data_IF_164627806307
#
_entry.id   IF_164627806307
#
_cell.length_a   1.000
_cell.length_b   1.000
_cell.length_c   1.000
_cell.angle_alpha   90.00
_cell.angle_beta   90.00
_cell.angle_gamma   90.00
#
_symmetry.space_group_name_H-M   'P 1'
#
loop_
_entity.id
_entity.type
_entity.pdbx_description
1 polymer ?
#
# COMPACT_ATOMS: atom_id res chain seq x y z
N UNK A 1 -14.78 7.01 -28.24
CA UNK A 1 -14.49 8.54 -29.09
C UNK A 1 -15.14 9.68 -28.94
N UNK A 2 -16.49 9.50 -29.41
CA UNK A 2 -17.75 10.22 -29.13
C UNK A 2 -18.23 10.58 -27.88
N UNK A 3 -18.64 9.26 -27.07
CA UNK A 3 -18.96 9.05 -25.72
C UNK A 3 -17.81 9.81 -24.60
N UNK A 4 -16.54 9.87 -25.06
CA UNK A 4 -15.52 10.19 -24.50
C UNK A 4 -15.97 11.97 -24.45
N UNK A 5 -15.99 12.55 -25.26
CA UNK A 5 -16.37 14.49 -25.39
C UNK A 5 -17.12 14.68 -24.45
N UNK A 6 -18.13 13.62 -24.27
CA UNK A 6 -19.51 14.60 -23.64
C UNK A 6 -19.33 14.65 -21.84
N UNK A 7 -18.62 14.34 -21.23
CA UNK A 7 -18.18 14.54 -19.97
C UNK A 7 -16.92 15.77 -20.04
N UNK A 8 -16.55 16.00 -20.97
CA UNK A 8 -15.02 17.09 -21.18
C UNK A 8 -16.06 17.86 -21.51
N UNK A 9 -16.99 18.42 -21.88
CA UNK A 9 -17.72 19.75 -22.48
C UNK A 9 -18.17 20.37 -21.18
N UNK A 10 -18.57 19.45 -20.41
CA UNK A 10 -19.71 20.07 -19.04
C UNK A 10 -18.68 20.93 -17.69
N UNK A 11 -17.52 21.11 -18.18
CA UNK A 11 -16.41 21.70 -17.55
C UNK A 11 -16.26 23.26 -17.93
N UNK A 12 -17.32 23.82 -18.62
CA UNK A 12 -17.37 25.21 -19.00
C UNK A 12 -18.03 26.28 -18.49
N UNK A 13 -18.19 25.61 -17.05
CA UNK A 13 -18.68 27.00 -16.35
C UNK A 13 -17.58 27.36 -15.18
N UNK A 14 -17.65 29.08 -15.44
CA UNK A 14 -17.13 29.72 -14.51
C UNK A 14 -16.16 29.54 -13.66
N UNK A 15 -17.21 28.89 -12.47
CA UNK A 15 -16.25 28.48 -11.13
C UNK A 15 -16.01 27.34 -11.03
N UNK A 16 -15.31 26.60 -12.10
CA UNK A 16 -15.07 25.49 -11.78
C UNK A 16 -13.46 25.38 -12.94
N UNK A 17 -13.18 26.87 -13.29
CA UNK A 17 -11.40 26.67 -13.98
C UNK A 17 -10.33 27.01 -13.37
N UNK A 18 -10.90 27.03 -12.09
CA UNK A 18 -9.46 26.14 -11.09
C UNK A 18 -9.68 25.19 -10.66
N UNK A 19 -10.43 24.09 -10.87
CA UNK A 19 -10.38 22.51 -10.63
C UNK A 19 -10.21 21.81 -11.96
N UNK A 20 -9.75 22.32 -13.02
CA UNK A 20 -9.89 21.75 -14.00
C UNK A 20 -9.27 20.65 -14.23
N UNK A 21 -8.14 20.63 -13.78
CA UNK A 21 -6.89 19.53 -13.71
C UNK A 21 -7.79 18.40 -12.89
N UNK A 22 -8.31 18.71 -11.73
CA UNK A 22 -8.84 17.76 -10.66
C UNK A 22 -10.09 17.06 -11.30
N UNK A 23 -10.64 17.65 -12.45
CA UNK A 23 -11.73 16.76 -13.65
C UNK A 23 -11.14 16.30 -14.40
N UNK A 24 -10.04 16.34 -14.84
CA UNK A 24 -9.08 16.09 -15.78
C UNK A 24 -8.41 14.57 -15.02
N UNK A 25 -8.17 14.56 -14.11
CA UNK A 25 -7.25 14.09 -13.67
C UNK A 25 -8.07 12.80 -13.36
N UNK A 26 -9.69 13.03 -12.60
CA UNK A 26 -10.44 11.90 -12.07
C UNK A 26 -10.89 11.20 -13.17
N UNK A 27 -11.42 11.80 -14.47
CA UNK A 27 -11.71 11.39 -15.42
C UNK A 27 -10.76 10.16 -16.16
N UNK A 28 -9.81 10.39 -16.36
CA UNK A 28 -8.11 9.75 -16.72
C UNK A 28 -8.26 8.65 -15.48
N UNK A 29 -8.69 8.78 -14.08
CA UNK A 29 -8.68 7.84 -13.46
C UNK A 29 -9.85 6.78 -13.83
N UNK A 30 -10.90 7.31 -13.49
CA UNK A 30 -12.03 6.71 -14.15
C UNK A 30 -11.96 5.77 -15.71
N UNK A 31 -11.34 6.14 -16.68
CA UNK A 31 -10.67 5.44 -17.06
C UNK A 31 -10.01 4.23 -17.29
N UNK A 32 -8.91 4.75 -16.39
CA UNK A 32 -7.84 3.28 -16.26
C UNK A 32 -7.95 2.78 -15.46
N UNK A 33 -9.23 2.95 -14.60
CA UNK A 33 -10.05 1.90 -13.81
C UNK A 33 -10.72 0.68 -14.78
N UNK A 34 -11.53 1.38 -15.73
CA UNK A 34 -12.58 0.66 -16.80
C UNK A 34 -11.32 -0.09 -17.74
N UNK A 35 -10.22 0.83 -17.97
CA UNK A 35 -9.08 -0.29 -19.17
C UNK A 35 -8.98 -1.45 -18.15
N UNK A 36 -8.16 -1.21 -16.94
CA UNK A 36 -7.47 -1.92 -16.20
C UNK A 36 -8.71 -3.22 -16.00
N UNK A 37 -9.86 -3.08 -15.42
CA UNK A 37 -10.63 -4.10 -15.07
C UNK A 37 -10.91 -4.92 -16.44
N UNK A 38 -11.39 -4.51 -17.49
CA UNK A 38 -11.04 -5.37 -18.83
C UNK A 38 -9.94 -6.22 -19.13
N UNK A 39 -8.52 -5.66 -19.03
CA UNK A 39 -7.35 -5.88 -19.03
C UNK A 39 -7.05 -7.05 -18.07
N UNK A 40 -7.64 -7.01 -16.95
CA UNK A 40 -7.52 -8.07 -15.78
C UNK A 40 -8.81 -9.30 -16.37
N UNK A 41 -9.94 -9.10 -16.53
CA UNK A 41 -10.38 -10.02 -17.32
C UNK A 41 -10.10 -10.61 -17.92
N UNK A 42 -9.47 -10.04 -18.98
CA UNK A 42 -8.87 -10.46 -20.03
C UNK A 42 -7.74 -11.69 -20.32
N UNK A 43 -7.02 -11.13 -19.20
CA UNK A 43 -5.59 -12.15 -18.31
C UNK A 43 -6.77 -13.25 -17.28
N UNK A 44 -7.42 -13.03 -17.00
CA UNK A 44 -8.17 -14.46 -16.21
C UNK A 44 -8.87 -15.30 -17.08
N UNK A 45 -9.39 -15.14 -18.08
CA UNK A 45 -9.74 -16.09 -19.00
C UNK A 45 -8.50 -16.20 -19.96
N UNK A 46 -7.53 -15.76 -20.00
CA UNK A 46 -6.54 -16.20 -21.08
C UNK A 46 -5.83 -17.36 -19.93
N UNK A 47 -5.83 -16.99 -18.11
CA UNK A 47 -5.29 -18.22 -17.55
C UNK A 47 -6.25 -19.43 -17.60
N UNK A 48 -7.51 -19.22 -17.39
CA UNK A 48 -8.51 -20.39 -17.77
C UNK A 48 -8.17 -21.11 -19.12
N UNK A 49 -7.48 -20.79 -19.76
CA UNK A 49 -6.65 -21.50 -20.92
C UNK A 49 -6.06 -21.96 -21.08
N UNK A 50 -5.13 -21.30 -19.69
CA UNK A 50 -3.92 -22.22 -19.64
C UNK A 50 -3.85 -23.16 -18.39
N UNK A 51 -5.01 -22.88 -17.94
CA UNK A 51 -5.04 -23.63 -16.53
C UNK A 51 -4.72 -25.14 -16.63
N UNK A 52 -3.52 -25.36 -15.66
CA UNK A 52 -2.92 -26.81 -15.41
C UNK A 52 -3.81 -28.28 -15.34
N UNK A 53 -3.82 -29.26 -16.27
CA UNK A 53 -4.70 -30.28 -16.31
C UNK A 53 -4.88 -31.28 -14.45
N UNK A 54 -6.40 -31.68 -14.78
CA UNK A 54 -6.61 -31.84 -13.43
C UNK A 54 -7.25 -31.02 -12.52
N UNK A 55 -6.62 -29.43 -12.64
CA UNK A 55 -7.29 -28.61 -11.98
C UNK A 55 -9.06 -28.08 -12.21
N UNK A 56 -9.62 -27.45 -11.26
CA UNK A 56 -11.05 -27.63 -11.62
C UNK A 56 -11.71 -25.89 -10.99
N UNK A 57 -12.30 -25.57 -12.10
CA UNK A 57 -13.20 -24.15 -12.05
C UNK A 57 -14.22 -24.36 -10.50
N UNK A 58 -13.74 -23.84 -9.76
CA UNK A 58 -15.06 -23.65 -8.23
C UNK A 58 -16.15 -22.62 -8.68
N UNK A 59 -15.77 -21.18 -8.96
CA UNK A 59 -16.70 -20.32 -9.18
C UNK A 59 -15.82 -19.15 -9.16
N UNK A 60 -16.15 -17.94 -8.94
CA UNK A 60 -16.05 -16.32 -8.96
C UNK A 60 -15.79 -15.53 -7.33
N UNK A 61 -15.18 -15.45 -7.65
CA UNK A 61 -14.99 -14.27 -5.82
C UNK A 61 -14.21 -13.34 -6.54
N UNK A 62 -14.43 -11.46 -5.71
CA UNK A 62 -13.89 -10.68 -6.38
C UNK A 62 -13.27 -9.87 -5.32
N UNK A 63 -12.43 -8.74 -5.58
CA UNK A 63 -11.51 -8.52 -4.60
C UNK A 63 -11.47 -7.11 -5.32
N UNK A 64 -11.32 -5.81 -4.24
CA UNK A 64 -10.61 -4.70 -4.81
C UNK A 64 -9.29 -4.88 -4.59
N UNK A 65 -8.59 -4.15 -5.28
CA UNK A 65 -7.19 -3.96 -5.58
C UNK A 65 -6.98 -2.21 -5.60
N UNK A 66 -6.14 -1.99 -4.49
CA UNK A 66 -5.74 -0.30 -4.78
C UNK A 66 -4.59 -0.23 -5.76
N UNK A 67 -5.02 0.67 -6.44
CA UNK A 67 -4.18 1.35 -7.64
C UNK A 67 -3.76 2.84 -7.74
N UNK A 68 -2.93 3.24 -8.59
CA UNK A 68 -2.64 4.59 -8.81
C UNK A 68 -3.76 5.65 -9.41
N UNK A 69 -4.80 4.97 -10.04
CA UNK A 69 -6.33 5.31 -10.90
C UNK A 69 -7.14 5.12 -9.49
N UNK A 70 -7.06 4.59 -8.45
CA UNK A 70 -8.13 4.38 -7.85
C UNK A 70 -8.46 3.25 -7.23
N UNK A 71 -9.61 2.53 -6.60
CA UNK A 71 -9.99 1.43 -6.11
C UNK A 71 -10.32 0.46 -7.92
N UNK A 72 -10.02 -0.72 -7.98
CA UNK A 72 -10.21 -1.34 -9.14
C UNK A 72 -11.02 -2.55 -8.63
N UNK A 73 -12.07 -3.17 -9.13
CA UNK A 73 -12.98 -4.41 -8.29
C UNK A 73 -12.36 -5.12 -9.23
N UNK A 74 -12.14 -6.52 -8.95
CA UNK A 74 -11.52 -7.53 -9.98
C UNK A 74 -12.24 -8.78 -9.23
N UNK A 75 -13.16 -9.64 -10.96
CA UNK A 75 -13.43 -10.80 -10.80
C UNK A 75 -12.95 -11.43 -11.20
N UNK A 76 -11.99 -12.28 -10.59
CA UNK A 76 -11.62 -14.09 -10.82
C UNK A 76 -12.16 -15.11 -10.49
N UNK A 77 -11.28 -15.89 -11.17
CA UNK A 77 -11.80 -17.13 -10.94
C UNK A 77 -11.43 -18.28 -9.48
N UNK A 78 -12.05 -18.95 -9.15
CA UNK A 78 -11.07 -19.69 -7.60
C UNK A 78 -11.09 -21.02 -8.43
N UNK A 79 -9.92 -21.64 -8.32
CA UNK A 79 -9.36 -22.94 -8.67
C UNK A 79 -9.20 -23.78 -8.04
N UNK A 80 -9.66 -25.13 -7.62
CA UNK A 80 -9.03 -26.21 -6.95
C UNK A 80 -7.79 -27.16 -7.77
N UNK A 81 -6.64 -27.06 -7.50
CA UNK A 81 -5.87 -28.01 -7.65
C UNK A 81 -5.91 -29.48 -7.47
N UNK A 82 -5.15 -30.03 -8.03
CA UNK A 82 -5.43 -32.00 -7.68
C UNK A 82 -5.41 -32.29 -6.53
N UNK A 83 -4.94 -31.59 -5.88
CA UNK A 83 -4.81 -31.87 -3.88
C UNK A 83 -5.66 -31.25 -3.48
N UNK A 84 -6.82 -30.59 -4.12
CA UNK A 84 -8.03 -29.66 -3.39
C UNK A 84 -7.90 -28.35 -2.80
N UNK A 85 -6.50 -27.80 -3.34
CA UNK A 85 -6.32 -26.80 -2.83
C UNK A 85 -6.66 -25.60 -3.54
N UNK A 86 -7.89 -24.46 -2.87
CA UNK A 86 -8.28 -23.22 -3.11
C UNK A 86 -6.44 -22.46 -3.76
N UNK A 87 -6.74 -22.17 -5.18
CA UNK A 87 -5.58 -20.99 -5.92
C UNK A 87 -6.55 -19.57 -6.38
N UNK A 88 -5.76 -18.80 -6.82
CA UNK A 88 -6.14 -17.89 -7.69
C UNK A 88 -5.40 -17.69 -8.42
N UNK A 89 -5.32 -17.71 -9.69
CA UNK A 89 -3.63 -17.32 -10.62
C UNK A 89 -4.26 -15.86 -10.76
N UNK A 90 -5.23 -15.19 -11.45
CA UNK A 90 -4.75 -13.75 -11.38
C UNK A 90 -4.17 -13.33 -10.02
N UNK A 91 -4.60 -13.50 -8.71
CA UNK A 91 -3.66 -12.94 -7.67
C UNK A 91 -2.02 -13.46 -7.80
N UNK A 92 -2.01 -14.66 -8.27
CA UNK A 92 -0.90 -15.21 -8.40
C UNK A 92 0.39 -14.48 -8.81
N UNK A 93 -0.25 -14.40 -10.56
CA UNK A 93 -0.17 -13.68 -11.19
C UNK A 93 0.42 -12.01 -10.85
N UNK A 94 -0.40 -11.54 -10.16
CA UNK A 94 -0.04 -10.28 -9.85
C UNK A 94 0.72 -9.81 -8.72
N UNK A 95 0.86 -11.44 -8.20
CA UNK A 95 1.76 -11.08 -6.63
C UNK A 95 1.18 -10.69 -5.40
N UNK A 96 -0.81 -11.03 -5.79
CA UNK A 96 -1.23 -10.24 -4.40
C UNK A 96 -1.23 -11.20 -3.21
N UNK A 97 -0.92 -10.93 -2.28
CA UNK A 97 -1.07 -12.33 -1.08
C UNK A 97 -2.15 -12.77 -0.64
N UNK A 98 -2.53 -13.55 -0.32
CA UNK A 98 -3.91 -13.54 0.31
C UNK A 98 -4.38 -12.72 1.60
N UNK A 99 -5.77 -12.29 1.94
CA UNK A 99 -5.67 -12.12 3.58
C UNK A 99 -5.30 -10.72 3.12
N UNK A 100 -4.39 -10.23 2.62
CA UNK A 100 -4.38 -9.03 3.02
C UNK A 100 -4.59 -7.67 1.75
N UNK A 101 -4.71 -6.42 2.15
CA UNK A 101 -5.32 -5.57 0.88
C UNK A 101 -4.40 -5.87 0.13
N UNK A 102 -5.39 -5.93 -0.92
CA UNK A 102 -4.61 -5.56 -2.72
C UNK A 102 -3.87 -4.06 -2.73
N UNK A 103 -2.67 -3.93 -3.30
CA UNK A 103 -2.47 -2.91 -3.53
C UNK A 103 -1.16 -3.48 -4.94
N UNK A 104 -1.01 -2.33 -5.86
CA UNK A 104 -0.04 -2.79 -6.36
C UNK A 104 1.44 -2.15 -5.94
N UNK A 105 1.86 -3.26 -6.37
CA UNK A 105 3.47 -2.91 -5.51
C UNK A 105 4.44 -1.77 -5.92
N UNK A 106 3.78 -1.31 -7.14
CA UNK A 106 4.68 0.28 -7.60
C UNK A 106 3.84 1.18 -6.39
N UNK A 107 2.57 1.05 -5.93
CA UNK A 107 1.93 1.55 -4.81
C UNK A 107 2.90 2.10 -3.40
N UNK A 108 3.19 0.72 -2.78
CA UNK A 108 3.49 0.28 -1.94
C UNK A 108 4.97 1.10 -1.79
N UNK A 109 5.61 0.52 -2.41
CA UNK A 109 7.06 1.21 -2.66
C UNK A 109 7.43 2.29 -2.45
N UNK A 110 6.58 3.44 -3.25
CA UNK A 110 6.50 4.97 -3.27
C UNK A 110 5.70 5.55 -1.83
N UNK A 111 4.98 4.61 -1.29
CA UNK A 111 4.56 5.43 -0.20
C UNK A 111 5.20 5.17 1.09
N UNK A 112 6.03 3.92 1.36
CA UNK A 112 7.32 3.34 1.79
C UNK A 112 8.55 5.15 2.18
N UNK A 113 9.01 5.07 0.85
CA UNK A 113 9.83 6.12 0.19
C UNK A 113 9.28 7.44 0.97
N UNK A 114 8.33 7.71 0.74
CA UNK A 114 7.04 9.00 1.05
C UNK A 114 7.34 9.10 2.53
N UNK A 115 6.76 8.04 3.15
CA UNK A 115 6.45 7.81 4.94
C UNK A 115 7.71 8.33 5.44
N UNK A 116 8.46 7.47 4.80
CA UNK A 116 10.01 6.92 5.81
C UNK A 116 10.70 8.88 5.65
N UNK A 117 10.34 9.56 5.08
CA UNK A 117 11.21 10.93 4.92
C UNK A 117 10.28 11.85 5.36
N UNK A 118 8.95 12.03 5.63
CA UNK A 118 7.87 13.15 6.18
C UNK A 118 7.01 12.00 7.56
N UNK A 119 6.95 11.26 7.70
CA UNK A 119 6.36 10.34 8.35
C UNK A 119 4.99 10.04 7.87
N UNK A 120 4.26 9.12 8.34
CA UNK A 120 2.90 8.44 7.78
C UNK A 120 1.60 9.44 8.08
N UNK A 121 1.89 10.46 8.75
CA UNK A 121 0.36 10.85 8.93
C UNK A 121 0.61 12.20 7.81
N UNK A 122 1.91 12.92 7.30
CA UNK A 122 1.64 13.63 6.98
C UNK A 122 1.93 13.19 5.25
N UNK A 123 2.60 12.26 4.84
CA UNK A 123 2.45 11.48 3.80
C UNK A 123 0.27 11.05 3.47
N UNK A 124 -0.29 10.36 4.86
CA UNK A 124 -1.72 10.55 4.01
C UNK A 124 -2.27 11.59 3.92
N UNK A 125 -1.84 12.86 4.16
CA UNK A 125 -2.75 14.01 3.75
C UNK A 125 -2.00 14.46 2.23
N UNK A 126 -0.60 13.92 2.13
CA UNK A 126 -0.20 14.52 0.97
C UNK A 126 -1.14 13.50 -0.19
N UNK A 127 -1.20 11.89 -0.03
CA UNK A 127 -1.89 11.20 -1.11
C UNK A 127 -2.68 11.58 -0.92
N UNK A 128 -4.08 11.89 0.09
CA UNK A 128 -5.47 11.95 -0.36
C UNK A 128 -5.51 13.01 -0.89
N UNK A 129 -4.69 14.49 -1.28
CA UNK A 129 -4.61 15.23 -1.63
C UNK A 129 -3.97 15.39 -3.42
N UNK A 130 -3.14 14.77 -3.15
CA UNK A 130 -2.47 13.95 -4.95
C UNK A 130 -3.42 13.64 -5.78
N UNK A 131 -4.70 12.50 -4.92
CA UNK A 131 -5.46 11.49 -5.46
C UNK A 131 -6.71 12.27 -6.24
N UNK A 132 -6.80 13.54 -5.43
CA UNK A 132 -7.61 14.28 -6.16
C UNK A 132 -9.36 13.38 -5.78
N UNK A 133 -9.47 12.56 -4.95
CA UNK A 133 -10.73 11.21 -4.60
C UNK A 133 -10.58 10.53 -4.99
N UNK A 134 -9.49 9.94 -6.15
CA UNK A 134 -9.62 8.55 -6.70
C UNK A 134 -9.46 7.62 -6.26
N UNK A 135 -8.72 7.91 -4.92
CA UNK A 135 -8.30 7.22 -3.65
C UNK A 135 -9.18 7.48 -2.65
N UNK A 136 -10.12 6.82 -1.95
CA UNK A 136 -10.55 7.05 -0.85
C UNK A 136 -9.76 7.46 0.28
N UNK A 137 -9.97 8.57 1.66
CA UNK A 137 -9.31 8.79 2.78
C UNK A 137 -9.08 7.28 3.08
N UNK A 138 -9.85 6.13 3.16
CA UNK A 138 -9.98 5.39 4.37
C UNK A 138 -9.10 3.82 3.46
N UNK A 139 -8.63 4.45 1.50
CA UNK A 139 -7.91 3.47 1.62
C UNK A 139 -6.49 4.47 1.86
N UNK A 140 -6.53 5.18 1.20
CA UNK A 140 -4.78 5.36 1.82
C UNK A 140 -4.37 5.40 3.20
N UNK A 141 -5.06 5.32 4.04
CA UNK A 141 -5.31 5.25 5.13
C UNK A 141 -4.47 3.56 5.77
N UNK A 142 -5.71 2.48 5.29
CA UNK A 142 -5.65 1.37 5.06
C UNK A 142 -3.95 0.93 4.30
N UNK A 143 -3.61 1.30 2.93
CA UNK A 143 -2.58 1.63 2.44
C UNK A 143 -0.95 1.89 3.80
N UNK A 144 -1.10 2.89 3.84
CA UNK A 144 -0.30 2.95 4.93
C UNK A 144 -0.74 2.33 5.97
N UNK A 145 -1.12 2.09 6.72
CA UNK A 145 -1.37 0.64 7.70
C UNK A 145 -0.43 -0.70 7.77
N UNK A 146 -0.86 -0.99 6.13
CA UNK A 146 -0.23 -2.43 6.05
C UNK A 146 1.33 -1.75 5.91
N UNK A 147 1.55 -0.87 4.77
CA UNK A 147 2.43 -0.61 5.03
C UNK A 147 3.80 -0.33 6.12
N UNK A 148 3.40 0.34 7.50
CA UNK A 148 3.24 0.40 8.51
C UNK A 148 4.01 -1.25 9.19
N UNK A 149 2.95 -2.08 9.63
CA UNK A 149 2.58 -2.89 9.97
C UNK A 149 3.81 -4.07 9.29
N UNK A 150 4.50 -3.98 7.49
CA UNK A 150 4.98 -4.63 7.13
C UNK A 150 6.71 -3.63 7.83
N UNK A 151 6.67 -2.98 7.98
CA UNK A 151 8.03 -2.30 8.23
C UNK A 151 8.69 -2.51 9.70
N UNK A 152 7.85 -2.48 10.64
CA UNK A 152 7.42 -3.53 11.98
C UNK A 152 8.25 -4.28 11.66
N UNK A 153 7.32 -5.67 10.99
CA UNK A 153 7.77 -6.52 10.89
C UNK A 153 9.02 -7.64 10.43
N UNK A 154 9.45 -6.20 9.65
CA UNK A 154 11.07 -6.44 9.51
C UNK A 154 11.89 -6.05 10.53
N UNK A 155 11.76 -4.78 10.91
CA UNK A 155 12.56 -4.50 12.19
C UNK A 155 12.46 -5.23 13.11
N UNK A 156 11.35 -6.27 13.81
CA UNK A 156 10.94 -7.22 14.51
C UNK A 156 12.36 -8.62 14.14
N UNK A 157 12.31 -9.02 12.99
CA UNK A 157 12.75 -10.32 12.33
C UNK A 157 14.71 -9.80 12.24
N UNK A 158 15.12 -8.18 12.31
CA UNK A 158 16.30 -7.86 11.64
C UNK A 158 16.47 -7.92 13.62
N UNK A 159 15.77 -7.11 14.70
CA UNK A 159 15.93 -7.12 16.13
C UNK A 159 16.16 -8.60 16.68
N UNK A 160 15.38 -9.28 16.14
CA UNK A 160 15.58 -11.10 16.50
C UNK A 160 16.69 -11.59 16.75
N UNK A 161 17.63 -11.11 15.42
CA UNK A 161 18.58 -11.44 14.78
C UNK A 161 19.62 -11.05 15.57
N UNK A 162 19.72 -9.48 15.94
CA UNK A 162 20.96 -8.49 16.73
C UNK A 162 20.64 -8.73 17.90
N UNK A 163 19.55 -8.59 18.31
CA UNK A 163 19.32 -8.37 20.00
C UNK A 163 19.46 -10.01 20.50
N UNK A 164 19.02 -11.43 19.92
CA UNK A 164 18.43 -12.77 20.44
C UNK A 164 20.06 -13.59 19.86
N UNK A 165 19.70 -13.80 18.69
CA UNK A 165 21.02 -14.19 17.84
C UNK A 165 22.68 -13.56 18.06
N UNK A 166 22.36 -12.69 18.43
CA UNK A 166 23.78 -11.62 18.67
C UNK A 166 24.52 -11.63 17.17
N UNK A 167 23.67 -11.54 16.15
CA UNK A 167 24.30 -10.68 14.48
C UNK A 167 24.58 -9.66 14.66
N UNK A 168 25.86 -9.75 13.61
CA UNK A 168 25.84 -8.03 13.86
C UNK A 168 25.03 -7.21 12.69
N UNK A 169 24.69 -6.25 12.91
CA UNK A 169 23.59 -5.60 11.90
C UNK A 169 24.64 -5.52 10.75
N UNK A 170 24.09 -5.75 8.84
CA UNK A 170 25.27 -5.53 8.20
C UNK A 170 25.56 -3.96 8.16
N UNK A 171 26.64 -3.49 8.76
CA UNK A 171 27.06 -2.19 8.57
C UNK A 171 27.07 -1.76 6.95
N UNK A 172 27.22 -1.10 6.27
CA UNK A 172 27.41 -0.42 4.88
C UNK A 172 28.16 1.05 5.24
N UNK A 173 29.60 0.48 5.76
CA UNK A 173 30.56 1.54 5.94
C UNK A 173 30.83 1.89 7.81
N UNK A 174 32.43 1.85 7.86
CA UNK A 174 33.23 1.70 8.87
C UNK A 174 32.55 2.62 9.90
N UNK A 175 33.20 3.10 10.85
CA UNK A 175 33.54 3.14 12.01
C UNK A 175 33.16 2.62 13.24
N UNK A 176 33.46 1.80 14.25
CA UNK A 176 33.38 1.25 15.71
C UNK A 176 33.74 2.36 16.65
N UNK A 177 32.72 3.35 17.56
CA UNK A 177 33.11 4.02 18.29
C UNK A 177 33.59 3.36 19.33
N UNK A 178 35.00 3.96 19.68
CA UNK A 178 35.73 3.44 20.31
C UNK A 178 35.77 2.99 21.71
N UNK A 179 34.54 4.06 22.37
CA UNK A 179 33.92 4.39 23.82
C UNK A 179 32.85 4.44 23.52
N UNK A 180 31.51 3.77 24.24
CA UNK A 180 30.41 3.58 24.76
C UNK A 180 30.28 4.93 26.13
N UNK A 181 30.44 5.87 26.05
CA UNK A 181 30.07 6.18 27.39
C UNK A 181 28.19 6.27 27.84
N UNK A 182 27.80 5.42 29.09
CA UNK A 182 26.44 5.66 29.30
C UNK A 182 26.53 6.75 30.48
N UNK A 183 25.90 7.71 30.46
CA UNK A 183 25.79 9.03 30.68
C UNK A 183 24.21 8.93 31.51
N UNK A 184 24.74 8.49 32.85
CA UNK A 184 23.43 8.17 33.66
C UNK A 184 23.29 9.56 34.02
N UNK A 185 22.20 10.36 33.76
CA UNK A 185 21.63 11.25 34.36
C UNK A 185 21.30 11.65 35.48
N UNK A 186 22.36 12.20 36.56
CA UNK A 186 21.66 12.14 38.32
C UNK A 186 21.01 13.38 38.04
N UNK A 187 19.26 13.31 37.84
CA UNK A 187 18.62 14.13 38.06
C UNK A 187 18.23 14.15 39.79
N UNK A 188 18.62 15.20 40.32
CA UNK A 188 19.07 16.05 41.28
C UNK A 188 17.31 16.75 41.30
N UNK A 189 16.54 16.68 42.35
CA UNK A 189 15.15 17.51 43.12
C UNK A 189 15.44 17.50 44.69
N UNK A 190 15.52 18.69 44.97
CA UNK A 190 16.27 19.42 46.00
C UNK A 190 15.08 18.98 47.37
N UNK A 191 15.63 18.82 48.53
CA UNK A 191 15.05 18.42 49.76
C UNK A 191 14.73 20.17 50.08
N UNK A 192 13.27 20.05 50.62
CA UNK A 192 12.95 21.29 50.96
C UNK A 192 12.66 20.87 52.40
N UNK A 193 12.99 20.87 53.55
CA UNK A 193 12.45 20.32 55.05
C UNK A 193 12.80 21.55 55.55
N UNK A 194 11.29 22.09 55.95
CA UNK A 194 10.70 22.83 56.95
C UNK A 194 11.69 22.60 58.57
N UNK A 195 12.35 24.07 59.08
CA UNK A 195 12.90 24.10 60.39
C UNK A 195 11.51 24.00 61.33
N UNK A 196 11.73 23.04 62.38
CA UNK A 196 11.76 22.76 64.14
C UNK A 196 12.25 23.87 64.62
N UNK A 197 11.57 25.03 65.12
CA UNK A 197 11.70 25.47 66.68
C UNK A 197 10.63 25.42 67.35
#
# INVERSE_FOLDING_TARGET
>A
MAEMILPLMELFESDKASAWEGHIFQAACAWGRALAEALLQAWDDKLLAQKPRGWRVVGFRERTVLTRFGEVRIRRRLYLDEQGRARFLLDELLGLPPRQLAVSVVVVEKVIEVASEMGYRKTGEILASLTEGALSTMSVWRLLDQVGERALAKEDVEGEAVYKRGERPAQEGEEAPERLYSVRKRTGYGAQSRHRL
#
